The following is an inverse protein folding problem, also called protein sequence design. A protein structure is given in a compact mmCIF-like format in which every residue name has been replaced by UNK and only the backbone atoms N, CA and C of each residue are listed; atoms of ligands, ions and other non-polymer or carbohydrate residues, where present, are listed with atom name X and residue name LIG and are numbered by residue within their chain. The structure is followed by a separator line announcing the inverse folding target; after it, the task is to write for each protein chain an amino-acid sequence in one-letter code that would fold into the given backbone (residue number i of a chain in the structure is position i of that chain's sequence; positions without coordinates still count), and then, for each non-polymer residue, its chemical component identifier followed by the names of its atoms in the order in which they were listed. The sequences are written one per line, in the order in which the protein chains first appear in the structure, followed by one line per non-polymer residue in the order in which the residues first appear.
data_IF_656738926106
#
_entry.id   IF_656738926106
#
_cell.length_a   1.000
_cell.length_b   1.000
_cell.length_c   1.000
_cell.angle_alpha   90.00
_cell.angle_beta   90.00
_cell.angle_gamma   90.00
#
_symmetry.space_group_name_H-M   'P 1'
#
loop_
_entity.id
_entity.type
_entity.pdbx_description
1 polymer ?
#
# COMPACT_ATOMS: atom_id res chain seq x y z
N UNK A 1 7.70 -5.22 -13.66
CA UNK A 1 8.54 -5.00 -13.39
C UNK A 1 8.66 -5.53 -11.87
N UNK A 2 8.74 -7.24 -11.51
CA UNK A 2 8.97 -7.42 -10.20
C UNK A 2 9.16 -8.83 -10.30
N UNK A 3 9.13 -9.45 -8.98
CA UNK A 3 9.29 -10.63 -8.91
C UNK A 3 8.25 -11.28 -7.71
N UNK A 4 7.31 -12.61 -7.61
CA UNK A 4 6.75 -13.05 -6.79
C UNK A 4 7.37 -14.21 -6.08
N UNK A 5 7.19 -13.91 -5.03
CA UNK A 5 7.50 -15.54 -4.10
C UNK A 5 6.29 -16.27 -3.37
N UNK A 6 6.77 -17.22 -3.42
CA UNK A 6 5.65 -18.66 -2.79
C UNK A 6 6.36 -19.20 -2.07
N UNK A 7 5.54 -19.02 -0.42
CA UNK A 7 6.24 -19.89 0.66
C UNK A 7 5.93 -19.35 2.32
N UNK A 8 6.95 -19.43 3.05
CA UNK A 8 6.50 -19.07 4.21
C UNK A 8 7.94 -18.00 5.02
N UNK A 9 7.61 -17.44 5.78
CA UNK A 9 8.55 -16.43 6.49
C UNK A 9 10.41 -17.75 6.72
N UNK A 10 11.01 -17.68 6.13
CA UNK A 10 12.24 -17.78 5.93
C UNK A 10 12.81 -19.21 4.63
N UNK A 11 11.44 -19.57 4.16
CA UNK A 11 11.70 -20.70 3.13
C UNK A 11 10.52 -19.82 1.57
N UNK A 12 11.37 -18.90 0.94
CA UNK A 12 11.03 -18.70 0.02
C UNK A 12 11.08 -19.61 -1.43
N UNK A 13 10.27 -19.44 -2.16
CA UNK A 13 10.42 -19.72 -3.89
C UNK A 13 10.19 -18.65 -4.70
N UNK A 14 11.29 -17.84 -5.42
CA UNK A 14 11.25 -16.92 -6.50
C UNK A 14 10.49 -17.53 -7.62
N UNK A 15 9.90 -17.18 -8.04
CA UNK A 15 8.83 -16.96 -9.40
C UNK A 15 9.93 -15.68 -10.24
N UNK A 16 10.30 -16.15 -11.37
CA UNK A 16 10.92 -15.36 -12.62
C UNK A 16 9.35 -14.81 -13.40
N UNK A 17 9.61 -13.47 -14.09
CA UNK A 17 8.46 -13.06 -14.95
C UNK A 17 9.10 -14.27 -16.02
N UNK A 18 7.52 -14.38 -17.04
CA UNK A 18 7.48 -15.15 -18.50
C UNK A 18 8.07 -13.84 -19.35
N UNK A 19 9.19 -14.32 -19.72
CA UNK A 19 10.28 -13.96 -20.72
C UNK A 19 8.87 -13.31 -22.11
N UNK A 20 9.70 -11.86 -22.08
CA UNK A 20 8.71 -11.04 -23.18
C UNK A 20 7.21 -10.58 -22.72
N UNK A 21 7.10 -11.32 -21.51
CA UNK A 21 5.86 -10.61 -21.29
C UNK A 21 5.74 -9.29 -19.88
N UNK A 22 4.76 -8.25 -20.21
CA UNK A 22 4.77 -7.05 -19.00
C UNK A 22 4.40 -7.35 -18.08
N UNK A 23 3.17 -8.37 -17.91
CA UNK A 23 2.33 -8.75 -16.78
C UNK A 23 2.67 -10.28 -16.77
N UNK A 24 2.59 -10.58 -14.98
CA UNK A 24 2.73 -11.73 -14.76
C UNK A 24 1.48 -12.14 -14.04
N UNK A 25 1.17 -13.01 -14.49
CA UNK A 25 -0.46 -13.74 -13.69
C UNK A 25 0.41 -14.97 -13.18
N UNK A 26 0.28 -15.35 -11.22
CA UNK A 26 1.06 -16.24 -11.14
C UNK A 26 -0.41 -16.91 -10.10
N UNK A 27 -0.80 -17.83 -10.29
CA UNK A 27 -1.84 -18.58 -9.44
C UNK A 27 -1.06 -19.78 -8.22
N UNK A 28 -1.51 -19.12 -7.10
CA UNK A 28 -0.77 -19.43 -6.05
C UNK A 28 -1.23 -20.67 -5.39
N UNK A 29 -0.46 -21.77 -4.92
CA UNK A 29 -0.91 -23.13 -4.36
C UNK A 29 -0.37 -24.08 -4.77
N UNK A 30 -0.41 -25.15 -3.87
CA UNK A 30 0.08 -26.99 -4.12
C UNK A 30 0.18 -27.58 -5.06
N UNK A 31 -0.85 -26.91 -5.81
CA UNK A 31 -1.05 -27.36 -6.83
C UNK A 31 -1.04 -27.09 -8.03
N UNK A 32 -0.02 -26.08 -7.93
CA UNK A 32 0.41 -25.28 -9.24
C UNK A 32 2.00 -24.74 -9.00
N UNK A 33 2.83 -24.58 -7.64
CA UNK A 33 3.92 -24.36 -7.40
C UNK A 33 4.54 -25.50 -6.27
N UNK A 34 5.73 -25.82 -6.37
CA UNK A 34 6.42 -26.93 -5.84
C UNK A 34 6.07 -26.42 -4.00
N UNK A 35 5.57 -27.69 -3.24
CA UNK A 35 5.80 -27.34 -1.58
C UNK A 35 7.02 -27.10 -1.14
N UNK A 36 7.56 -25.49 -1.09
CA UNK A 36 8.70 -25.78 -0.48
C UNK A 36 8.91 -25.35 1.06
N UNK A 37 8.01 -25.79 1.66
CA UNK A 37 7.48 -25.73 3.10
C UNK A 37 6.55 -26.75 3.65
N UNK A 38 7.04 -27.93 3.30
CA UNK A 38 5.91 -29.02 3.62
C UNK A 38 5.32 -29.09 5.34
N UNK A 39 4.13 -29.06 4.90
CA UNK A 39 3.58 -29.40 6.74
C UNK A 39 2.97 -28.35 6.87
N UNK A 40 3.52 -27.33 6.80
CA UNK A 40 3.23 -25.56 6.86
C UNK A 40 2.45 -25.08 6.07
N UNK A 41 0.74 -24.71 6.72
CA UNK A 41 -0.18 -24.66 5.78
C UNK A 41 -0.04 -22.79 5.84
N UNK A 42 0.79 -21.97 6.53
CA UNK A 42 0.98 -20.48 6.46
C UNK A 42 1.37 -19.81 4.96
N UNK A 43 1.31 -20.89 4.27
CA UNK A 43 2.17 -20.97 2.63
C UNK A 43 1.41 -19.56 2.04
N UNK A 44 1.62 -18.20 1.08
CA UNK A 44 1.29 -17.23 0.86
C UNK A 44 2.43 -16.83 -0.39
N UNK A 45 1.34 -16.17 -1.44
CA UNK A 45 2.42 -15.76 -2.72
C UNK A 45 2.41 -14.22 -2.33
N UNK A 46 3.82 -13.75 -2.11
CA UNK A 46 3.72 -11.96 -1.88
C UNK A 46 4.78 -11.64 -3.52
N UNK A 47 4.13 -10.07 -3.41
CA UNK A 47 4.23 -9.75 -4.88
C UNK A 47 6.15 -8.42 -4.33
N UNK A 48 7.01 -9.09 -4.98
CA UNK A 48 8.10 -7.75 -4.96
C UNK A 48 8.01 -6.80 -5.83
N UNK A 49 7.12 -5.49 -6.07
CA UNK A 49 7.32 -4.52 -6.74
C UNK A 49 8.37 -3.74 -6.93
N UNK A 50 9.50 -3.31 -8.16
CA UNK A 50 10.58 -2.87 -7.89
C UNK A 50 10.04 -0.79 -7.59
N UNK A 51 10.51 -0.50 -6.85
CA UNK A 51 10.51 0.77 -6.77
C UNK A 51 10.15 1.82 -8.15
N UNK A 52 11.65 1.19 -8.98
CA UNK A 52 11.57 1.81 -10.49
C UNK A 52 10.45 1.69 -11.36
N UNK A 53 9.52 0.72 -10.91
CA UNK A 53 8.56 0.00 -11.69
C UNK A 53 7.65 1.61 -11.89
N UNK A 54 6.84 1.37 -13.22
CA UNK A 54 5.80 2.28 -13.69
C UNK A 54 4.68 2.09 -12.56
N UNK A 55 4.56 0.67 -12.47
CA UNK A 55 2.96 0.50 -11.99
C UNK A 55 3.37 1.04 -9.97
N UNK A 56 4.46 1.09 -9.69
CA UNK A 56 4.75 1.48 -8.19
C UNK A 56 4.84 3.15 -7.89
N UNK A 57 5.25 3.64 -9.05
CA UNK A 57 5.07 5.06 -9.32
C UNK A 57 3.33 5.38 -9.90
N UNK A 58 2.62 4.76 -9.70
CA UNK A 58 0.90 5.08 -10.06
C UNK A 58 0.21 4.59 -8.73
N UNK A 59 0.79 3.47 -7.67
CA UNK A 59 0.41 3.31 -6.34
C UNK A 59 0.99 4.11 -5.19
N UNK A 60 1.97 4.89 -5.69
CA UNK A 60 2.43 5.74 -4.73
C UNK A 60 2.19 7.06 -4.33
N UNK A 61 1.06 7.57 -3.65
CA UNK A 61 0.56 9.11 -3.52
C UNK A 61 1.81 10.11 -3.45
N UNK A 62 2.49 9.89 -2.85
CA UNK A 62 4.04 10.62 -2.25
C UNK A 62 4.69 10.90 -3.71
N UNK A 63 5.10 9.99 -4.17
CA UNK A 63 5.50 9.88 -5.94
C UNK A 63 4.90 10.32 -7.12
N UNK A 64 3.29 10.34 -7.13
CA UNK A 64 3.05 11.23 -7.98
C UNK A 64 2.43 12.89 -7.95
N UNK A 65 2.78 12.86 -6.62
CA UNK A 65 2.81 14.30 -6.04
C UNK A 65 3.85 14.96 -6.56
N UNK A 66 5.29 14.50 -6.04
CA UNK A 66 6.76 14.82 -6.68
C UNK A 66 6.48 14.68 -8.24
N UNK A 67 6.34 14.06 -8.89
CA UNK A 67 6.52 13.76 -10.05
C UNK A 67 5.27 15.04 -11.03
N UNK A 68 4.21 16.22 -9.94
CA UNK A 68 3.69 16.86 -10.78
C UNK A 68 2.48 16.02 -11.39
N UNK A 69 2.06 14.93 -11.39
CA UNK A 69 1.15 13.85 -11.91
C UNK A 69 -0.08 13.55 -11.52
N UNK A 70 0.10 14.44 -10.10
CA UNK A 70 -1.25 14.61 -9.98
C UNK A 70 -1.73 16.15 -10.71
N UNK A 71 -1.99 15.93 -11.38
CA UNK A 71 -2.75 17.66 -12.28
C UNK A 71 -3.55 18.49 -11.13
N UNK A 72 -3.56 19.00 -11.24
CA UNK A 72 -4.79 19.77 -10.39
C UNK A 72 -6.46 19.84 -10.60
N UNK A 73 -6.32 18.19 -10.92
CA UNK A 73 -7.85 17.28 -11.27
C UNK A 73 -7.60 16.05 -11.28
N UNK A 74 -7.05 15.58 -9.88
CA UNK A 74 -7.56 14.64 -9.13
C UNK A 74 -9.10 14.69 -8.85
N UNK A 75 -10.05 13.91 -8.54
CA UNK A 75 -11.36 14.64 -8.54
C UNK A 75 -11.22 14.47 -7.00
N UNK A 76 -10.61 15.15 -5.89
CA UNK A 76 -11.03 15.59 -4.67
C UNK A 76 -11.75 15.79 -4.14
N UNK A 77 -12.76 15.66 -4.94
CA UNK A 77 -14.29 15.28 -5.01
C UNK A 77 -14.82 14.74 -3.77
N UNK A 78 -14.31 13.45 -4.54
CA UNK A 78 -14.84 12.59 -3.64
C UNK A 78 -13.50 12.05 -2.44
N UNK A 79 -13.83 12.77 -1.59
CA UNK A 79 -13.38 12.65 -0.29
C UNK A 79 -13.19 10.96 -0.15
N UNK A 80 -12.05 10.07 -0.33
CA UNK A 80 -11.75 8.55 0.69
C UNK A 80 -11.93 8.79 1.58
N UNK A 81 -12.24 10.10 2.57
CA UNK A 81 -12.25 10.02 3.92
C UNK A 81 -12.22 11.26 4.53
N UNK A 82 -12.79 11.67 5.53
CA UNK A 82 -12.69 12.77 6.01
C UNK A 82 -13.12 12.39 7.84
N UNK A 83 -12.13 13.07 8.71
CA UNK A 83 -12.13 13.56 10.23
C UNK A 83 -14.24 12.68 10.76
N UNK A 84 -14.83 13.23 9.93
CA UNK A 84 -15.81 12.87 10.63
C UNK A 84 -16.51 11.33 10.15
N UNK A 85 -16.27 11.41 9.10
CA UNK A 85 -16.25 9.67 8.55
C UNK A 85 -15.59 8.70 8.79
N UNK A 86 -14.11 9.29 9.56
CA UNK A 86 -14.02 8.15 10.41
C UNK A 86 -13.86 8.08 11.57
N UNK A 87 -14.05 8.96 12.61
CA UNK A 87 -15.10 9.18 13.59
C UNK A 87 -16.68 8.42 13.29
N UNK A 88 -17.25 8.59 12.72
CA UNK A 88 -18.67 8.01 12.42
C UNK A 88 -18.40 6.60 11.83
N UNK A 89 -17.42 6.51 11.26
CA UNK A 89 -17.37 5.15 10.97
C UNK A 89 -16.41 3.77 12.26
N UNK A 90 -16.26 4.73 13.22
CA UNK A 90 -15.67 4.39 14.60
C UNK A 90 -16.92 3.48 15.44
N UNK A 91 -18.11 4.16 15.14
CA UNK A 91 -19.08 3.12 15.69
C UNK A 91 -19.26 2.17 15.06
N UNK A 92 -19.15 1.79 13.85
CA UNK A 92 -19.77 0.45 13.22
C UNK A 92 -18.59 -0.84 13.28
N UNK A 93 -18.07 -0.93 14.60
CA UNK A 93 -17.54 -2.36 15.31
C UNK A 93 -16.18 -1.90 15.21
N UNK A 94 -15.83 -3.14 15.04
CA UNK A 94 -13.80 -2.94 15.90
C UNK A 94 -13.07 -2.54 15.28
N UNK A 95 -13.38 -3.02 13.86
CA UNK A 95 -12.95 -2.50 12.22
C UNK A 95 -12.35 -1.03 12.72
N UNK A 96 -13.64 -0.70 12.60
CA UNK A 96 -13.85 1.01 12.12
C UNK A 96 -13.37 1.73 13.61
N UNK A 97 -13.24 1.05 14.70
CA UNK A 97 -12.58 1.76 15.66
C UNK A 97 -11.29 2.32 15.78
N UNK A 98 -10.50 0.64 15.06
CA UNK A 98 -9.15 0.73 14.95
C UNK A 98 -8.56 1.38 14.16
N UNK A 99 -9.46 1.90 12.77
CA UNK A 99 -9.20 2.56 11.89
C UNK A 99 -9.29 4.17 12.27
N UNK A 100 -10.01 4.60 13.07
CA UNK A 100 -10.36 5.59 14.03
C UNK A 100 -9.16 5.85 14.88
N UNK A 101 -8.62 5.28 15.65
CA UNK A 101 -7.60 5.39 16.31
C UNK A 101 -6.13 5.52 15.68
N UNK A 102 -6.07 4.75 14.35
CA UNK A 102 -4.74 5.37 13.50
C UNK A 102 -5.20 6.51 12.70
N UNK A 103 -6.29 7.20 12.79
CA UNK A 103 -6.26 8.58 11.84
C UNK A 103 -6.47 9.43 13.46
N UNK A 104 -7.05 9.29 13.95
CA UNK A 104 -7.31 10.82 15.40
C UNK A 104 -6.26 11.30 15.20
N UNK A 105 -5.15 11.18 15.42
CA UNK A 105 -3.69 11.98 15.72
C UNK A 105 -3.81 13.04 14.74
N UNK A 106 -4.04 12.38 13.35
CA UNK A 106 -3.88 13.85 11.98
C UNK A 106 -4.86 14.44 12.21
N UNK A 107 -6.45 14.21 12.59
CA UNK A 107 -7.37 14.65 13.11
C UNK A 107 -7.22 16.00 13.60
N UNK A 108 -6.24 16.07 14.67
CA UNK A 108 -5.91 17.48 15.83
C UNK A 108 -6.01 18.38 15.13
N UNK A 109 -6.35 19.67 15.76
CA UNK A 109 -5.88 21.14 15.05
C UNK A 109 -4.18 20.97 15.43
N UNK A 110 -3.47 20.36 16.69
CA UNK A 110 -2.27 20.41 16.75
C UNK A 110 -1.14 19.90 15.80
N UNK A 111 -2.07 18.63 15.12
CA UNK A 111 -1.11 18.34 13.89
C UNK A 111 -0.38 18.96 12.39
N UNK A 112 -1.32 20.30 12.18
CA UNK A 112 -1.30 21.05 11.03
C UNK A 112 0.08 21.95 11.83
N UNK A 113 0.50 22.23 13.00
CA UNK A 113 0.83 23.74 13.41
C UNK A 113 2.43 23.24 13.57
N UNK A 114 2.80 21.77 13.58
CA UNK A 114 4.08 21.21 12.95
C UNK A 114 5.04 20.79 11.59
N UNK A 115 4.09 21.60 11.01
CA UNK A 115 4.58 21.67 9.19
C UNK A 115 4.63 22.86 8.83
N UNK A 116 4.39 24.11 9.56
CA UNK A 116 4.42 25.65 9.20
C UNK A 116 5.39 26.78 9.71
N UNK A 117 6.92 26.09 10.01
CA UNK A 117 7.96 26.51 10.24
C UNK A 117 7.78 28.04 9.45
N UNK A 118 7.27 28.78 9.67
CA UNK A 118 7.68 30.18 8.77
C UNK A 118 8.99 30.37 9.14
N UNK A 119 9.89 30.55 8.06
CA UNK A 119 11.61 30.74 7.86
C UNK A 119 11.33 33.09 7.89
N UNK A 120 11.03 33.71 8.78
CA UNK A 120 11.05 34.64 8.93
C UNK A 120 12.78 35.23 9.22
N UNK A 121 13.33 34.98 8.06
CA UNK A 121 14.63 36.02 7.91
C UNK A 121 14.25 37.35 7.97
N UNK A 122 14.97 37.81 9.32
CA UNK A 122 15.39 38.87 9.09
C UNK A 122 17.21 39.41 9.53
#
# INVERSE_FOLDING_TARGET
EGTIRWGVDGQWLYIAPQEGKKDIVQKCGIDKLPDNAPGNDGKRCDCLVKSSAEAFTRINPGLLLAAGRLSSGVDVANSVGSCEAYETGSLTGAAGAQLWEAVRPMCSPAWVTEQGGSEEFK
#
